data_IF_016893301769
#
_entry.id   IF_016893301769
#
_cell.length_a   1.000
_cell.length_b   1.000
_cell.length_c   1.000
_cell.angle_alpha   90.00
_cell.angle_beta   90.00
_cell.angle_gamma   90.00
#
_symmetry.space_group_name_H-M   'P 1'
#
loop_
_entity.id
_entity.type
_entity.pdbx_description
1 polymer ?
#
# COMPACT_ATOMS: atom_id res chain seq x y z
N UNK A 1 11.19 -24.74 -3.61
CA UNK A 1 12.44 -24.55 -3.83
C UNK A 1 13.47 -24.34 -2.67
N UNK A 2 13.27 -23.44 -1.59
CA UNK A 2 14.60 -23.00 -1.19
C UNK A 2 14.10 -24.11 -0.08
N UNK A 3 13.23 -23.99 0.60
CA UNK A 3 13.36 -25.20 1.95
C UNK A 3 13.68 -26.89 1.07
N UNK A 4 13.56 -27.03 -0.17
CA UNK A 4 13.92 -28.98 -0.68
C UNK A 4 15.58 -28.39 -0.51
N UNK A 5 16.24 -27.53 -1.27
CA UNK A 5 17.24 -27.46 -1.26
C UNK A 5 17.90 -27.59 -0.36
N UNK A 6 17.28 -26.54 1.09
CA UNK A 6 18.38 -26.59 2.50
C UNK A 6 17.93 -27.76 2.79
N UNK A 7 17.11 -29.05 2.73
CA UNK A 7 17.13 -29.96 3.10
C UNK A 7 18.18 -31.14 2.39
N UNK A 8 17.88 -31.22 1.33
CA UNK A 8 19.15 -32.25 0.43
C UNK A 8 20.43 -31.52 0.48
N UNK A 9 20.86 -30.47 0.25
CA UNK A 9 22.22 -29.81 -0.02
C UNK A 9 22.68 -29.00 1.35
N UNK A 10 21.73 -28.93 2.10
CA UNK A 10 22.66 -28.05 3.63
C UNK A 10 22.83 -26.29 3.22
N UNK A 11 21.91 -25.79 1.73
CA UNK A 11 21.96 -24.63 1.64
C UNK A 11 21.37 -23.67 2.45
N UNK A 12 21.37 -22.59 2.32
CA UNK A 12 20.48 -21.61 3.66
C UNK A 12 19.88 -20.19 2.67
N UNK A 13 19.00 -21.22 1.93
CA UNK A 13 17.76 -20.18 1.10
C UNK A 13 16.78 -19.35 1.95
N UNK A 14 16.51 -18.77 2.37
CA UNK A 14 15.38 -18.27 3.30
C UNK A 14 14.12 -17.48 1.81
N UNK A 15 12.99 -18.19 2.71
CA UNK A 15 11.98 -17.14 1.76
C UNK A 15 11.09 -16.12 2.68
N UNK A 16 10.94 -15.38 2.25
CA UNK A 16 9.89 -14.02 3.03
C UNK A 16 9.05 -13.94 1.69
N UNK A 17 7.61 -13.95 2.87
CA UNK A 17 6.32 -13.48 1.93
C UNK A 17 5.57 -12.29 2.24
N UNK A 18 4.84 -11.52 1.34
CA UNK A 18 4.53 -10.59 2.11
C UNK A 18 2.98 -10.22 0.93
N UNK A 19 1.86 -9.06 1.26
CA UNK A 19 1.07 -8.77 0.98
C UNK A 19 1.22 -7.67 -0.07
N UNK A 20 0.76 -6.90 0.70
CA UNK A 20 0.83 -5.15 -0.08
C UNK A 20 2.38 -4.64 -0.20
N UNK A 21 3.05 -4.32 -0.86
CA UNK A 21 4.12 -3.26 -0.97
C UNK A 21 3.72 -2.09 -1.41
N UNK A 22 4.20 -1.27 -0.64
CA UNK A 22 4.31 0.29 -1.29
C UNK A 22 5.33 1.40 -0.86
N UNK A 23 5.79 2.15 -1.27
CA UNK A 23 7.08 2.76 -1.47
C UNK A 23 6.56 4.27 -1.15
N UNK A 24 7.76 5.00 -1.07
CA UNK A 24 7.91 7.03 -1.09
C UNK A 24 7.59 7.16 -2.42
N UNK A 25 8.15 6.27 -3.75
CA UNK A 25 8.23 6.44 -4.94
C UNK A 25 7.43 5.23 -5.40
N UNK A 26 6.18 5.96 -6.38
CA UNK A 26 5.20 4.87 -6.36
C UNK A 26 4.50 5.72 -7.61
N UNK A 27 4.39 5.00 -8.68
CA UNK A 27 3.71 5.19 -9.99
C UNK A 27 1.95 5.70 -9.68
N UNK A 28 2.30 6.72 -10.03
CA UNK A 28 0.52 7.70 -9.75
C UNK A 28 -0.25 8.16 -10.86
N UNK A 29 -0.84 6.88 -12.07
CA UNK A 29 -1.12 7.39 -13.02
C UNK A 29 -2.41 6.21 -13.04
N UNK A 30 -3.52 7.10 -13.13
CA UNK A 30 -4.65 6.15 -12.59
C UNK A 30 -4.91 4.64 -13.39
N UNK A 31 -4.72 4.36 -14.28
CA UNK A 31 -4.69 2.95 -14.94
C UNK A 31 -3.62 2.17 -14.77
N UNK A 32 -2.77 2.51 -13.88
CA UNK A 32 -1.28 1.40 -13.55
C UNK A 32 -1.23 1.43 -11.91
N UNK A 33 -1.94 2.63 -11.34
CA UNK A 33 -1.41 2.88 -10.13
C UNK A 33 -2.03 1.50 -9.11
N UNK A 34 -1.30 1.54 -8.20
CA UNK A 34 -1.93 0.98 -7.00
C UNK A 34 -2.73 1.45 -5.78
N UNK A 35 -3.46 0.80 -5.31
CA UNK A 35 -4.48 1.46 -4.57
C UNK A 35 -4.43 2.89 -3.78
N UNK A 36 -3.14 2.65 -2.73
CA UNK A 36 -2.71 3.74 -1.76
C UNK A 36 -2.10 5.19 -3.05
N UNK A 37 -1.40 4.84 -4.34
CA UNK A 37 -1.25 5.87 -5.07
C UNK A 37 -2.08 6.56 -5.67
N UNK A 38 -3.29 5.68 -6.25
CA UNK A 38 -4.67 5.66 -6.92
C UNK A 38 -5.38 6.87 -5.83
N UNK A 39 -5.72 6.63 -4.76
CA UNK A 39 -6.16 7.10 -3.96
C UNK A 39 -5.68 8.65 -3.54
N UNK A 40 -4.64 8.70 -3.00
CA UNK A 40 -3.95 9.75 -3.12
C UNK A 40 -3.29 11.04 -3.93
N UNK A 41 -3.44 10.74 -5.27
CA UNK A 41 -3.64 11.39 -6.51
C UNK A 41 -5.01 12.26 -6.29
N UNK A 42 -5.99 10.82 -6.76
CA UNK A 42 -7.78 11.36 -6.58
C UNK A 42 -7.72 12.25 -5.28
N UNK A 43 -7.61 12.05 -4.21
CA UNK A 43 -7.47 13.46 -3.30
C UNK A 43 -7.24 14.73 -3.43
N UNK A 44 -6.11 14.26 -3.68
CA UNK A 44 -4.84 15.38 -4.10
C UNK A 44 -5.54 16.49 -5.28
N UNK A 45 -5.94 15.56 -6.44
CA UNK A 45 -6.69 16.23 -7.37
C UNK A 45 -8.37 17.38 -6.96
N UNK A 46 -9.08 16.01 -6.10
CA UNK A 46 -10.45 16.92 -5.54
C UNK A 46 -10.05 17.79 -4.69
N UNK A 47 -8.88 18.15 -3.90
CA UNK A 47 -8.51 19.35 -3.18
C UNK A 47 -7.91 19.95 -4.13
N UNK A 48 -7.27 20.47 -4.93
CA UNK A 48 -6.97 21.68 -6.11
C UNK A 48 -8.69 21.82 -6.64
N UNK A 49 -9.72 20.77 -6.79
CA UNK A 49 -10.70 21.48 -8.15
C UNK A 49 -11.15 22.37 -6.28
N UNK A 50 -11.37 21.77 -5.34
CA UNK A 50 -12.21 22.52 -4.32
C UNK A 50 -11.25 23.80 -3.77
N UNK A 51 -10.07 23.81 -3.56
CA UNK A 51 -9.21 25.21 -3.89
C UNK A 51 -8.96 26.37 -5.10
N UNK A 52 -9.57 25.33 -6.36
CA UNK A 52 -10.13 26.24 -7.48
C UNK A 52 -8.60 26.66 -8.17
N UNK A 53 -7.47 25.90 -7.67
CA UNK A 53 -6.35 25.52 -8.28
C UNK A 53 -6.50 25.20 -10.13
N UNK A 54 -6.87 26.00 -10.50
CA UNK A 54 -6.83 25.42 -12.20
C UNK A 54 -5.46 24.99 -12.82
N UNK A 55 -4.25 25.70 -12.45
CA UNK A 55 -3.13 25.38 -12.98
C UNK A 55 -2.33 24.32 -12.92
N UNK A 56 -2.80 24.16 -11.60
CA UNK A 56 -2.08 23.11 -11.02
C UNK A 56 -2.46 21.87 -11.52
N UNK A 57 -3.65 21.29 -11.78
CA UNK A 57 -4.91 20.49 -12.29
C UNK A 57 -4.38 20.26 -13.52
N UNK A 58 -4.28 21.50 -14.13
CA UNK A 58 -3.94 21.01 -15.94
C UNK A 58 -2.60 20.35 -15.90
N UNK A 59 -1.78 21.34 -15.12
CA UNK A 59 0.10 20.55 -14.98
C UNK A 59 -0.42 19.14 -14.76
N UNK A 60 -0.69 18.62 -13.80
CA UNK A 60 -0.99 17.18 -13.13
C UNK A 60 -1.26 16.28 -13.97
N UNK A 61 -2.41 16.75 -14.69
CA UNK A 61 -3.06 16.24 -16.01
C UNK A 61 -2.32 16.20 -17.04
N UNK A 62 -1.57 16.90 -17.14
CA UNK A 62 -0.81 16.97 -18.45
C UNK A 62 -1.92 17.58 -19.47
N UNK A 63 -2.63 18.56 -19.25
CA UNK A 63 -3.54 19.05 -20.29
C UNK A 63 -3.89 20.72 -19.91
N UNK A 64 -4.63 21.17 -21.36
CA UNK A 64 -5.13 22.39 -21.68
C UNK A 64 -6.25 22.89 -22.09
N UNK A 65 -7.37 22.07 -21.46
CA UNK A 65 -8.83 22.58 -21.33
C UNK A 65 -9.22 22.07 -19.80
N UNK A 66 -9.61 23.34 -19.33
CA UNK A 66 -10.07 23.25 -17.59
C UNK A 66 -11.32 22.02 -17.75
N UNK A 67 -11.74 22.63 -18.84
CA UNK A 67 -13.28 21.90 -19.15
C UNK A 67 -13.34 20.65 -19.13
N UNK A 68 -12.18 19.96 -20.07
CA UNK A 68 -11.78 18.62 -20.34
C UNK A 68 -11.08 18.03 -19.43
N UNK A 69 -10.49 18.55 -18.78
CA UNK A 69 -9.99 18.19 -17.54
C UNK A 69 -10.79 17.87 -16.25
N UNK A 70 -11.94 18.43 -16.18
CA UNK A 70 -12.83 18.88 -15.16
C UNK A 70 -13.89 17.32 -15.45
N UNK A 71 -14.11 17.29 -16.76
CA UNK A 71 -14.73 15.95 -17.21
C UNK A 71 -13.97 14.59 -17.51
N UNK A 72 -12.87 14.64 -17.64
CA UNK A 72 -11.88 13.76 -17.10
C UNK A 72 -11.95 13.31 -16.35
N UNK A 73 -11.45 13.97 -14.60
CA UNK A 73 -11.38 13.75 -13.38
C UNK A 73 -13.18 13.57 -12.77
N UNK A 74 -14.30 13.64 -13.37
CA UNK A 74 -15.88 13.09 -13.39
C UNK A 74 -15.67 11.65 -13.79
N UNK A 75 -15.31 11.39 -14.88
CA UNK A 75 -14.93 9.81 -15.34
C UNK A 75 -14.42 8.90 -14.27
N UNK A 76 -13.25 9.35 -13.32
CA UNK A 76 -12.90 8.59 -12.26
C UNK A 76 -13.40 8.83 -11.05
N UNK A 77 -14.40 9.80 -10.76
CA UNK A 77 -15.20 10.17 -9.63
C UNK A 77 -14.75 11.12 -8.81
N UNK A 78 -13.82 11.94 -9.44
CA UNK A 78 -13.35 13.30 -8.99
C UNK A 78 -13.75 14.52 -9.05
N UNK A 79 -14.71 14.82 -8.01
CA UNK A 79 -15.05 16.30 -8.26
C UNK A 79 -15.01 16.86 -6.63
N UNK A 80 -14.97 18.21 -7.05
CA UNK A 80 -14.86 19.04 -5.24
C UNK A 80 -15.02 19.13 -4.43
N UNK A 81 -16.57 18.17 -4.52
CA UNK A 81 -17.43 17.93 -3.37
C UNK A 81 -17.36 17.00 -2.44
N UNK A 82 -16.70 15.61 -3.68
CA UNK A 82 -16.45 14.38 -3.33
C UNK A 82 -15.88 13.81 -3.85
N UNK A 83 -15.06 12.73 -3.37
CA UNK A 83 -14.66 11.38 -4.14
C UNK A 83 -14.89 9.83 -4.15
N UNK A 84 -15.00 9.21 -5.26
CA UNK A 84 -15.62 8.22 -5.38
C UNK A 84 -14.89 7.04 -5.19
N UNK A 85 -15.02 6.39 -4.55
CA UNK A 85 -14.22 4.92 -4.25
C UNK A 85 -15.23 3.99 -4.91
N UNK A 86 -14.80 2.70 -5.88
CA UNK A 86 -15.96 1.74 -5.86
C UNK A 86 -15.39 1.20 -4.80
N UNK A 87 -17.04 -0.33 -4.51
CA UNK A 87 -17.30 -0.75 -3.87
C UNK A 87 -17.62 -0.36 -2.38
N UNK A 88 -17.66 -1.57 -1.66
CA UNK A 88 -18.12 -1.19 -0.51
C UNK A 88 -17.08 -0.46 0.76
N UNK A 89 -16.34 -0.30 0.37
CA UNK A 89 -15.10 -0.37 0.86
C UNK A 89 -14.61 -1.02 2.56
N UNK A 90 -15.45 -2.09 2.85
CA UNK A 90 -15.31 -3.07 3.43
C UNK A 90 -13.95 -4.32 3.66
N UNK A 91 -13.57 -4.16 2.00
CA UNK A 91 -12.52 -5.36 2.47
C UNK A 91 -11.49 -4.52 2.56
N UNK A 92 -10.18 -5.19 3.30
CA UNK A 92 -9.27 -5.21 4.54
C UNK A 92 -8.06 -5.94 3.77
N UNK A 93 -7.16 -4.94 3.81
CA UNK A 93 -5.53 -5.04 3.37
C UNK A 93 -4.54 -4.94 4.21
N UNK A 94 -3.62 -5.79 4.68
CA UNK A 94 -2.12 -5.32 4.87
C UNK A 94 -1.19 -4.46 3.91
N UNK A 95 -0.27 -3.67 4.52
CA UNK A 95 0.32 -3.09 3.86
C UNK A 95 2.12 -2.74 4.51
N UNK A 96 2.98 -2.37 3.83
CA UNK A 96 4.58 -2.76 4.26
C UNK A 96 5.32 -1.75 3.35
N UNK A 97 5.65 -1.03 3.97
CA UNK A 97 6.55 -0.12 3.09
C UNK A 97 8.05 -0.50 2.76
N UNK A 98 8.33 -0.32 1.46
CA UNK A 98 9.53 -0.86 0.93
C UNK A 98 10.82 -0.58 2.02
N UNK A 99 11.00 0.30 2.62
CA UNK A 99 12.25 0.32 3.76
C UNK A 99 12.43 -0.49 4.43
N UNK A 100 10.96 -0.96 5.42
CA UNK A 100 10.68 -1.96 6.00
C UNK A 100 10.82 -3.59 5.24
N UNK A 101 10.44 -3.52 4.48
CA UNK A 101 11.17 -4.96 3.53
C UNK A 101 12.16 -4.57 3.58
N UNK A 102 12.70 -4.10 3.22
CA UNK A 102 14.51 -3.81 3.07
C UNK A 102 15.18 -4.26 4.15
N UNK A 103 14.56 -3.97 5.40
CA UNK A 103 15.50 -3.54 6.91
C UNK A 103 15.35 -5.04 7.21
N UNK A 104 13.65 -5.28 6.90
CA UNK A 104 13.24 -7.30 7.61
C UNK A 104 14.67 -7.67 5.89
N UNK A 105 14.56 -7.83 5.01
CA UNK A 105 15.97 -8.76 3.84
C UNK A 105 16.75 -8.80 4.81
N UNK A 106 17.67 -7.32 5.19
CA UNK A 106 19.01 -7.69 5.80
C UNK A 106 18.84 -7.93 6.68
N UNK A 107 17.72 -7.74 8.04
CA UNK A 107 18.32 -8.56 9.47
C UNK A 107 17.97 -9.53 9.47
N UNK A 108 17.36 -10.80 8.01
CA UNK A 108 16.87 -12.11 8.22
C UNK A 108 18.65 -12.72 7.22
N UNK A 109 18.96 -11.39 6.84
CA UNK A 109 20.42 -12.11 5.93
C UNK A 109 21.23 -12.53 6.86
N UNK A 110 21.24 -11.44 8.01
CA UNK A 110 22.60 -11.48 9.40
C UNK A 110 21.97 -12.07 10.17
N UNK A 111 20.68 -12.43 10.73
CA UNK A 111 20.73 -13.12 11.61
C UNK A 111 19.73 -14.44 11.89
N UNK A 112 19.53 -14.86 10.40
CA UNK A 112 18.43 -15.83 10.87
C UNK A 112 18.85 -16.75 9.58
N UNK A 113 18.79 -18.44 10.22
CA UNK A 113 19.52 -19.22 9.58
C UNK A 113 18.24 -20.28 9.37
N UNK A 114 18.54 -21.24 8.25
CA UNK A 114 17.26 -22.35 7.79
C UNK A 114 17.43 -23.02 9.28
N UNK A 115 18.28 -23.41 10.36
CA UNK A 115 18.10 -23.84 11.16
C UNK A 115 17.51 -23.85 12.36
N UNK A 116 16.93 -22.18 12.32
CA UNK A 116 16.46 -21.52 13.31
C UNK A 116 14.90 -21.13 12.65
N UNK A 117 14.43 -22.25 11.71
CA UNK A 117 13.04 -22.22 11.02
C UNK A 117 12.15 -23.77 11.49
N UNK A 118 12.98 -24.34 11.85
CA UNK A 118 11.56 -25.84 12.20
C UNK A 118 12.62 -26.34 13.44
N UNK A 119 11.82 -27.11 14.26
CA UNK A 119 12.31 -28.14 15.12
C UNK A 119 13.12 -29.57 15.01
N UNK A 120 13.78 -29.86 15.15
CA UNK A 120 14.76 -30.78 14.97
C UNK A 120 13.53 -32.25 14.87
N UNK A 121 12.96 -32.33 16.15
CA UNK A 121 12.20 -33.47 15.84
C UNK A 121 10.75 -33.65 15.55
N UNK A 122 11.13 -32.36 14.05
CA UNK A 122 9.51 -32.43 13.37
C UNK A 122 9.57 -32.62 11.99
N UNK A 123 8.51 -33.14 11.43
CA UNK A 123 8.50 -32.61 9.95
C UNK A 123 9.16 -31.29 9.41
N UNK A 124 10.04 -31.29 8.61
CA UNK A 124 10.44 -29.89 8.34
C UNK A 124 9.38 -29.52 7.19
N UNK A 125 8.57 -28.57 7.43
CA UNK A 125 7.54 -28.24 6.54
C UNK A 125 7.24 -26.34 6.33
N UNK A 126 6.93 -25.53 6.08
CA UNK A 126 6.72 -24.34 6.50
C UNK A 126 7.67 -23.38 6.42
N UNK A 127 8.53 -23.75 6.69
CA UNK A 127 9.87 -22.47 7.29
C UNK A 127 9.80 -21.39 6.23
N UNK A 128 8.69 -21.24 5.33
CA UNK A 128 8.90 -19.05 4.87
C UNK A 128 8.71 -18.80 6.31
N UNK A 129 8.99 -17.20 6.10
CA UNK A 129 8.28 -15.99 6.99
C UNK A 129 8.35 -15.53 6.54
N UNK A 130 6.49 -15.08 7.12
CA UNK A 130 5.80 -14.11 7.17
C UNK A 130 6.34 -12.32 7.62
N UNK A 131 6.63 -11.63 6.36
CA UNK A 131 6.62 -10.04 6.90
C UNK A 131 5.72 -9.31 6.12
N UNK A 132 5.76 -8.36 7.50
CA UNK A 132 4.26 -7.46 7.55
C UNK A 132 4.44 -6.15 8.85
N UNK A 133 3.04 -6.00 8.68
CA UNK A 133 2.73 -5.09 9.74
C UNK A 133 1.99 -6.01 10.73
N UNK A 134 1.58 -6.84 10.67
CA UNK A 134 0.31 -7.43 11.43
C UNK A 134 -0.85 -6.81 11.88
N UNK A 135 -0.93 -5.41 10.87
CA UNK A 135 -2.06 -4.89 10.88
C UNK A 135 -2.89 -4.43 9.92
N UNK A 136 -4.10 -4.61 9.61
CA UNK A 136 -5.26 -4.66 8.25
C UNK A 136 -5.98 -3.15 8.10
N UNK A 137 -5.83 -3.08 7.16
CA UNK A 137 -6.84 -1.71 7.24
C UNK A 137 -7.95 -2.06 6.03
N UNK A 138 -9.01 -1.64 6.32
CA UNK A 138 -10.37 -1.61 5.23
C UNK A 138 -10.12 -0.59 4.36
N UNK A 139 -10.64 -0.49 3.23
CA UNK A 139 -10.54 0.54 2.06
C UNK A 139 -11.11 1.72 2.36
N UNK A 140 -12.00 1.37 3.12
CA UNK A 140 -12.56 2.65 3.84
C UNK A 140 -11.85 3.71 5.06
N UNK A 141 -11.24 2.95 5.56
CA UNK A 141 -10.19 3.59 6.52
C UNK A 141 -8.56 4.16 5.91
N UNK A 142 -8.42 3.35 5.17
CA UNK A 142 -7.18 3.77 4.26
C UNK A 142 -7.40 5.26 3.22
N UNK A 143 -8.84 5.38 2.73
CA UNK A 143 -9.12 6.13 2.31
C UNK A 143 -9.29 7.24 2.73
N UNK A 144 -9.90 7.14 4.23
CA UNK A 144 -10.22 8.13 5.41
C UNK A 144 -9.14 8.91 5.67
N UNK A 145 -7.72 7.85 5.78
CA UNK A 145 -6.15 8.01 6.20
C UNK A 145 -5.89 9.37 4.79
N UNK A 146 -6.20 8.69 3.94
CA UNK A 146 -5.39 9.29 2.79
C UNK A 146 -5.99 11.20 2.80
N UNK A 147 -7.38 10.72 3.12
CA UNK A 147 -8.30 12.69 2.99
C UNK A 147 -7.71 13.19 3.62
N UNK A 148 -7.77 12.64 4.86
CA UNK A 148 -7.13 13.52 6.04
C UNK A 148 -5.18 14.09 6.00
N UNK A 149 -4.73 13.51 5.24
CA UNK A 149 -3.14 13.24 5.17
C UNK A 149 -3.31 14.68 4.18
N UNK A 150 -4.07 14.68 3.05
CA UNK A 150 -3.83 15.43 1.97
C UNK A 150 -5.06 16.82 2.38
N UNK A 151 -5.73 16.43 3.02
CA UNK A 151 -6.58 17.97 3.81
C UNK A 151 -7.81 18.53 2.41
N UNK A 152 -8.43 17.36 1.88
CA UNK A 152 -9.68 17.78 1.41
C UNK A 152 -10.87 17.25 2.46
N UNK A 153 -11.67 18.60 2.14
CA UNK A 153 -12.69 18.38 2.54
C UNK A 153 -14.34 17.86 2.47
N UNK A 154 -14.42 17.93 0.77
CA UNK A 154 -15.27 17.09 0.25
C UNK A 154 -15.34 15.56 0.72
N UNK A 155 -16.89 15.12 0.53
CA UNK A 155 -17.22 14.20 0.77
C UNK A 155 -16.54 12.60 0.67
N UNK A 156 -16.66 11.58 1.22
CA UNK A 156 -16.39 10.33 0.71
C UNK A 156 -17.39 9.08 0.16
N UNK A 157 -17.67 9.02 -1.06
CA UNK A 157 -18.37 8.42 -1.72
C UNK A 157 -18.68 6.92 -1.82
N UNK A 158 -18.82 6.11 -1.59
CA UNK A 158 -19.16 4.79 -1.79
C UNK A 158 -19.65 3.66 -2.72
N UNK A 159 -19.16 3.64 -4.13
CA UNK A 159 -20.30 2.97 -5.35
C UNK A 159 -20.27 1.53 -5.40
N UNK A 160 -21.25 0.65 -4.23
CA UNK A 160 -21.80 -0.55 -4.45
C UNK A 160 -21.89 -1.51 -5.12
N UNK A 161 -22.27 -0.35 -6.22
CA UNK A 161 -22.81 -1.11 -7.94
C UNK A 161 -21.32 -1.45 -8.41
N UNK A 162 -20.69 -1.53 -7.82
CA UNK A 162 -18.83 -1.64 -8.35
C UNK A 162 -18.71 -3.12 -7.46
N UNK A 163 -17.84 -4.38 -7.83
CA UNK A 163 -17.58 -4.96 -7.22
C UNK A 163 -16.46 -4.83 -6.13
N UNK A 164 -16.58 -5.41 -5.08
CA UNK A 164 -15.40 -5.55 -4.20
C UNK A 164 -14.89 -6.85 -4.73
N UNK A 165 -13.07 -6.28 -4.20
CA UNK A 165 -12.33 -7.89 -4.20
C UNK A 165 -13.08 -8.66 -3.35
N UNK A 166 -12.78 -10.09 -3.35
CA UNK A 166 -13.77 -11.19 -2.47
C UNK A 166 -12.85 -11.52 -0.89
N UNK A 167 -11.92 -11.09 -0.78
CA UNK A 167 -10.83 -11.76 0.28
C UNK A 167 -9.99 -10.77 0.83
N UNK A 168 -10.19 -10.85 2.59
CA UNK A 168 -8.71 -10.14 3.10
C UNK A 168 -7.31 -10.65 2.85
N UNK A 169 -6.87 -9.70 3.12
CA UNK A 169 -5.00 -10.23 3.42
C UNK A 169 -4.59 -9.97 4.33
N UNK A 170 -4.16 -10.86 5.47
CA UNK A 170 -3.59 -10.38 6.70
C UNK A 170 -2.07 -11.19 7.07
N UNK A 171 -1.31 -10.97 7.21
CA UNK A 171 -0.25 -12.26 7.42
C UNK A 171 0.14 -12.17 9.12
N UNK A 172 -0.12 -13.27 9.34
CA UNK A 172 0.19 -13.41 10.57
C UNK A 172 2.50 -13.50 10.79
N UNK A 173 2.41 -12.37 11.51
CA UNK A 173 3.95 -11.80 11.71
C UNK A 173 4.34 -12.45 12.87
N UNK A 174 3.45 -13.02 13.53
CA UNK A 174 4.42 -13.74 15.15
C UNK A 174 5.43 -14.71 14.59
N UNK A 175 5.89 -15.11 14.14
CA UNK A 175 7.04 -15.71 13.41
C UNK A 175 8.47 -15.15 13.59
N UNK A 176 7.88 -13.74 12.57
CA UNK A 176 9.18 -13.00 12.37
C UNK A 176 9.66 -12.10 13.80
N UNK A 177 8.42 -11.71 14.53
CA UNK A 177 8.59 -10.58 15.82
C UNK A 177 9.07 -11.67 16.66
N UNK A 178 8.76 -13.20 16.74
CA UNK A 178 9.87 -14.25 17.88
C UNK A 178 10.99 -14.14 17.71
N UNK A 179 11.29 -13.86 16.11
CA UNK A 179 12.74 -13.81 15.43
C UNK A 179 13.59 -12.93 15.78
N UNK A 180 12.84 -11.57 15.98
CA UNK A 180 13.56 -10.39 16.69
C UNK A 180 13.02 -9.45 15.60
N UNK A 181 12.48 -9.55 14.59
CA UNK A 181 12.48 -8.24 13.62
C UNK A 181 10.86 -7.62 13.61
N UNK A 182 10.61 -6.27 14.01
CA UNK A 182 9.52 -5.85 13.70
C UNK A 182 9.29 -5.01 12.73
N UNK A 183 8.47 -4.14 12.12
CA UNK A 183 8.43 -2.94 10.89
C UNK A 183 8.18 -1.79 12.16
N UNK A 184 8.77 -1.12 11.20
CA UNK A 184 8.94 0.76 12.04
C UNK A 184 8.20 1.91 11.13
N UNK A 185 7.41 1.81 10.11
CA UNK A 185 6.86 2.41 9.43
C UNK A 185 5.18 2.12 9.34
N UNK A 186 4.55 2.96 9.98
CA UNK A 186 3.30 3.19 10.72
C UNK A 186 2.47 3.56 9.28
N UNK A 187 1.66 3.13 8.90
CA UNK A 187 0.71 3.06 7.54
C UNK A 187 0.33 4.72 7.38
N UNK A 188 -0.05 5.81 8.14
CA UNK A 188 -0.11 7.17 7.96
C UNK A 188 1.29 7.59 7.89
N UNK A 189 2.38 7.28 8.42
CA UNK A 189 3.50 8.23 8.35
C UNK A 189 4.32 7.95 7.14
N UNK A 190 4.31 6.25 6.60
CA UNK A 190 4.41 5.74 5.14
C UNK A 190 3.84 6.66 4.01
N UNK A 191 2.43 6.93 3.75
CA UNK A 191 1.62 7.86 3.10
C UNK A 191 1.81 9.10 3.34
N UNK A 192 2.48 10.01 4.42
CA UNK A 192 3.00 11.14 4.31
C UNK A 192 3.91 11.17 3.59
N UNK A 193 4.80 10.27 3.94
CA UNK A 193 5.86 10.55 3.12
C UNK A 193 6.05 10.38 1.83
N UNK A 194 4.97 9.72 1.03
CA UNK A 194 4.41 9.52 -0.32
C UNK A 194 4.14 10.62 -0.89
N UNK A 195 3.36 11.43 0.43
CA UNK A 195 2.24 12.78 -0.73
C UNK A 195 3.61 14.46 -0.71
N UNK A 196 4.53 14.03 0.61
CA UNK A 196 5.64 14.96 0.30
C UNK A 196 6.72 15.01 -0.86
N UNK A 197 6.64 13.74 -1.61
CA UNK A 197 7.42 13.67 -2.58
C UNK A 197 5.93 13.98 -3.69
N UNK A 198 4.94 13.82 -4.05
CA UNK A 198 3.61 14.26 -4.89
C UNK A 198 4.28 15.53 -4.66
N UNK A 199 4.18 16.58 -3.64
CA UNK A 199 4.98 18.27 -3.54
C UNK A 199 6.23 18.73 -4.59
N UNK A 200 6.46 17.83 -5.08
CA UNK A 200 7.77 18.27 -5.86
C UNK A 200 7.24 18.17 -7.45
N UNK A 201 5.64 17.87 -7.54
CA UNK A 201 5.64 18.34 -8.96
C UNK A 201 4.90 19.87 -8.51
N UNK A 202 5.26 20.52 -7.70
CA UNK A 202 4.73 21.96 -7.54
C UNK A 202 5.65 22.40 -8.20
#
# INVERSE_FOLDING_TARGET
MCESYNIQYGTNFITLALNNLYGTRANFDFGKSRVLPALLRKFHLAKLLEEEREDEILKDLKMKSLVEAKKYLADFGILKDYVEIWGTGKVRREFIHSDDLADAAIYVMKNINFSDLYKKNEKIKNTHINIGTGIDYSIAEVAQVVKQIVGFKGELIFNSQKPDSTMNRLMDCSKIHALGWRHKIELENGIKMMYNIIGIFK
#
